data_IF_751753032293
#
_entry.id   IF_751753032293
#
_cell.length_a   1.000
_cell.length_b   1.000
_cell.length_c   1.000
_cell.angle_alpha   90.00
_cell.angle_beta   90.00
_cell.angle_gamma   90.00
#
_symmetry.space_group_name_H-M   'P 1'
#
loop_
_entity.id
_entity.type
_entity.pdbx_description
1 polymer ?
#
# COMPACT_ATOMS: atom_id res chain seq x y z
N UNK A 1 -2.56 15.88 10.24
CA UNK A 1 -4.00 15.89 10.18
C UNK A 1 -3.87 16.73 11.42
N UNK A 2 -2.87 16.61 12.18
CA UNK A 2 -3.10 17.30 13.88
C UNK A 2 -2.85 18.60 13.71
N UNK A 3 -2.15 19.33 12.54
CA UNK A 3 -2.33 20.25 12.82
C UNK A 3 -3.24 21.21 12.15
N UNK A 4 -4.18 20.36 11.69
CA UNK A 4 -5.67 21.08 10.75
C UNK A 4 -6.51 19.66 12.39
N UNK A 5 -6.08 20.36 13.71
CA UNK A 5 -7.07 19.72 14.76
C UNK A 5 -7.95 18.37 14.59
N UNK A 6 -7.28 17.78 13.73
CA UNK A 6 -7.73 16.58 13.39
C UNK A 6 -7.22 15.26 14.37
N UNK A 7 -7.69 14.83 15.45
CA UNK A 7 -7.28 13.56 16.26
C UNK A 7 -6.81 12.33 15.84
N UNK A 8 -5.68 11.97 15.80
CA UNK A 8 -5.10 11.03 15.07
C UNK A 8 -4.02 10.29 15.97
N UNK A 9 -3.89 9.00 15.59
CA UNK A 9 -3.13 7.75 15.76
C UNK A 9 -1.81 7.17 15.16
N UNK A 10 -0.85 6.72 15.72
CA UNK A 10 -0.33 5.62 14.75
C UNK A 10 -0.94 4.18 14.90
N UNK A 11 -0.77 3.48 14.25
CA UNK A 11 -1.04 1.93 14.66
C UNK A 11 0.12 1.05 14.24
N UNK A 12 0.94 0.29 14.89
CA UNK A 12 2.08 0.00 14.18
C UNK A 12 1.90 -1.36 14.37
N UNK A 13 2.76 -2.15 13.19
CA UNK A 13 2.70 -3.57 13.18
C UNK A 13 4.14 -4.25 12.63
N UNK A 14 4.13 -5.35 12.35
CA UNK A 14 5.14 -6.11 11.29
C UNK A 14 3.90 -6.90 9.90
N UNK A 15 4.74 -6.66 8.95
CA UNK A 15 4.33 -7.57 7.72
C UNK A 15 4.88 -8.44 7.23
N UNK A 16 4.54 -9.50 6.60
CA UNK A 16 5.82 -10.38 6.13
C UNK A 16 6.36 -10.25 4.57
N UNK A 17 7.21 -10.31 4.38
CA UNK A 17 8.19 -9.82 3.27
C UNK A 17 7.75 -10.80 1.93
N UNK A 18 7.19 -11.91 2.11
CA UNK A 18 5.96 -12.24 0.95
C UNK A 18 5.55 -11.00 0.31
N UNK A 19 4.95 -9.98 1.21
CA UNK A 19 4.55 -8.97 0.38
C UNK A 19 5.05 -7.91 -0.31
N UNK A 20 6.59 -8.37 -0.18
CA UNK A 20 7.67 -7.65 -1.00
C UNK A 20 7.80 -8.26 -2.39
N UNK A 21 7.66 -9.72 -2.76
CA UNK A 21 7.55 -10.91 -3.90
C UNK A 21 7.27 -9.58 -5.00
N UNK A 22 7.91 -10.34 -6.27
CA UNK A 22 7.82 -8.82 -7.12
C UNK A 22 7.90 -7.43 -7.17
N UNK A 23 8.35 -6.49 -6.45
CA UNK A 23 8.85 -5.40 -6.33
C UNK A 23 9.82 -5.47 -5.72
N UNK A 24 10.45 -6.13 -4.84
CA UNK A 24 11.88 -6.98 -5.13
C UNK A 24 11.76 -8.07 -5.39
N UNK A 25 12.93 -8.93 -6.22
CA UNK A 25 13.22 -9.53 -6.57
C UNK A 25 15.40 -10.27 -5.91
N UNK A 26 15.34 -11.53 -6.82
CA UNK A 26 16.75 -12.02 -6.30
C UNK A 26 17.51 -12.40 -5.31
N UNK A 27 18.85 -11.89 -5.25
CA UNK A 27 19.59 -11.79 -3.83
C UNK A 27 18.90 -10.55 -2.91
N UNK A 28 18.35 -9.37 -3.24
CA UNK A 28 17.69 -8.35 -2.54
C UNK A 28 16.67 -9.06 -1.14
N UNK A 29 15.60 -9.70 -2.16
CA UNK A 29 14.60 -10.24 -2.05
C UNK A 29 14.85 -11.44 -0.47
N UNK A 30 16.02 -12.27 -0.93
CA UNK A 30 17.06 -13.14 -0.24
C UNK A 30 17.06 -13.03 1.33
N UNK A 31 18.00 -11.47 1.05
CA UNK A 31 18.32 -10.57 2.11
C UNK A 31 17.86 -9.81 3.10
N UNK A 32 16.27 -9.55 2.60
CA UNK A 32 15.14 -9.04 3.24
C UNK A 32 14.62 -9.62 4.76
N UNK A 33 14.45 -8.38 5.68
CA UNK A 33 13.84 -9.53 6.53
C UNK A 33 12.79 -9.96 6.44
N UNK A 34 12.29 -11.41 7.46
CA UNK A 34 11.21 -11.57 7.37
C UNK A 34 10.18 -10.91 7.60
N UNK A 35 10.49 -9.71 8.69
CA UNK A 35 9.13 -9.04 9.13
C UNK A 35 9.87 -7.90 8.69
N UNK A 36 8.75 -6.73 8.49
CA UNK A 36 9.29 -5.34 8.03
C UNK A 36 8.08 -4.65 8.76
N UNK A 37 8.94 -3.48 9.59
CA UNK A 37 7.75 -2.66 10.35
C UNK A 37 6.79 -2.11 9.43
N UNK A 38 5.50 -1.89 9.75
CA UNK A 38 4.77 -1.26 8.81
C UNK A 38 3.94 -0.72 9.88
N UNK A 39 3.16 0.40 9.51
CA UNK A 39 2.12 1.36 10.36
C UNK A 39 1.10 2.11 9.63
N UNK A 40 -0.32 2.20 9.65
CA UNK A 40 -1.24 3.39 9.33
C UNK A 40 -1.42 3.94 10.53
N UNK A 41 -1.99 5.16 9.73
CA UNK A 41 -2.69 5.81 10.59
C UNK A 41 -4.11 6.33 11.23
N UNK A 42 -4.39 5.96 12.11
CA UNK A 42 -6.02 5.82 12.33
C UNK A 42 -6.61 7.36 12.66
N UNK A 43 -7.90 7.80 12.55
CA UNK A 43 -8.64 9.03 12.42
C UNK A 43 -9.33 9.11 13.53
N UNK A 44 -9.50 9.70 14.86
CA UNK A 44 -11.17 9.58 15.32
C UNK A 44 -11.99 10.85 14.45
N UNK A 45 -13.29 10.14 13.72
CA UNK A 45 -14.29 10.54 13.17
C UNK A 45 -15.91 10.23 13.47
N UNK A 46 -16.31 11.32 14.33
CA UNK A 46 -17.66 10.73 15.03
C UNK A 46 -17.47 10.14 16.24
N UNK A 47 -16.46 9.71 17.14
CA UNK A 47 -16.37 9.11 17.87
C UNK A 47 -15.43 7.89 17.94
N UNK A 48 -15.40 7.67 16.42
CA UNK A 48 -15.24 6.19 16.08
C UNK A 48 -13.65 6.46 15.73
N UNK A 49 -12.76 5.24 15.77
CA UNK A 49 -11.13 5.67 15.03
C UNK A 49 -11.77 5.00 14.09
N UNK A 50 -11.11 5.36 12.88
CA UNK A 50 -11.19 5.07 11.56
C UNK A 50 -9.72 4.56 10.97
N UNK A 51 -9.57 2.97 10.82
CA UNK A 51 -8.15 2.56 9.73
C UNK A 51 -7.72 3.42 8.51
N UNK A 52 -6.72 3.92 8.42
CA UNK A 52 -6.63 4.69 7.18
C UNK A 52 -5.25 4.44 5.84
N UNK A 53 -5.19 2.77 5.89
CA UNK A 53 -4.08 2.34 4.91
C UNK A 53 -3.67 2.17 4.19
N UNK A 54 -5.08 1.85 2.58
CA UNK A 54 -5.08 2.26 1.49
C UNK A 54 -4.53 3.54 0.95
N UNK A 55 -4.11 4.53 1.49
CA UNK A 55 -3.37 5.65 1.25
C UNK A 55 -1.81 5.53 1.04
N UNK A 56 -1.61 4.21 1.49
CA UNK A 56 0.10 3.77 1.10
C UNK A 56 0.14 3.36 -0.08
N UNK A 57 -0.89 3.16 -0.82
CA UNK A 57 -0.41 3.30 -2.48
C UNK A 57 -1.08 4.08 -3.34
N UNK A 58 0.07 4.43 -4.22
CA UNK A 58 -0.57 5.13 -5.56
C UNK A 58 -1.85 4.01 -6.32
N UNK A 59 -2.43 4.98 -6.72
CA UNK A 59 -3.99 4.38 -7.95
C UNK A 59 -3.52 4.15 -9.23
N UNK A 60 -2.00 4.50 -9.71
CA UNK A 60 -1.63 4.44 -10.93
C UNK A 60 -1.21 2.82 -10.92
N UNK A 61 -0.32 2.80 -9.96
CA UNK A 61 0.39 1.43 -9.62
C UNK A 61 -0.34 0.59 -9.46
N UNK A 62 -1.73 0.62 -8.56
CA UNK A 62 -2.95 -0.37 -8.36
C UNK A 62 -3.37 -1.01 -9.93
N UNK A 63 -3.85 0.41 -10.60
CA UNK A 63 -4.06 -0.20 -11.69
C UNK A 63 -3.27 -0.67 -12.31
N UNK A 64 -2.03 -0.70 -12.87
CA UNK A 64 -1.23 -1.11 -13.75
C UNK A 64 -1.13 -2.59 -13.14
N UNK A 65 -0.78 -2.76 -11.45
CA UNK A 65 -1.23 -4.10 -10.94
C UNK A 65 -2.62 -5.13 -11.51
N UNK A 66 -3.79 -4.46 -11.44
CA UNK A 66 -4.86 -5.08 -11.38
C UNK A 66 -4.88 -5.47 -13.36
N UNK A 67 -3.96 -4.83 -14.31
CA UNK A 67 -4.07 -5.05 -15.31
C UNK A 67 -3.42 -6.01 -15.62
N UNK A 68 -1.97 -6.05 -14.82
CA UNK A 68 -1.15 -7.78 -14.99
C UNK A 68 -1.14 -8.59 -15.23
N UNK A 69 -2.03 -8.68 -13.65
CA UNK A 69 -3.01 -9.81 -12.98
C UNK A 69 -4.49 -9.71 -13.30
N UNK A 70 -5.01 -9.59 -14.86
CA UNK A 70 -6.56 -9.29 -14.98
C UNK A 70 -7.23 -10.62 -14.50
N UNK A 71 -5.97 -12.26 -15.09
CA UNK A 71 -7.08 -12.89 -14.61
C UNK A 71 -6.84 -13.38 -13.27
N UNK A 72 -6.45 -12.99 -12.46
CA UNK A 72 -5.90 -13.60 -10.73
C UNK A 72 -7.36 -12.97 -10.30
N UNK A 73 -7.52 -14.49 -9.28
CA UNK A 73 -9.12 -14.39 -8.60
C UNK A 73 -8.85 -14.58 -7.36
N UNK A 74 -9.14 -14.22 -6.25
CA UNK A 74 -8.78 -14.56 -4.52
C UNK A 74 -8.17 -13.38 -4.22
N UNK A 75 -7.52 -14.19 -3.29
CA UNK A 75 -6.56 -13.47 -2.43
C UNK A 75 -5.59 -13.13 -3.08
N UNK A 76 -4.66 -12.32 -2.94
CA UNK A 76 -3.04 -11.19 -3.88
C UNK A 76 -2.52 -10.76 -2.69
N UNK A 77 -1.25 -11.70 -2.63
CA UNK A 77 0.34 -11.17 -1.98
C UNK A 77 1.34 -10.87 -2.76
N UNK A 78 1.76 -10.00 -2.72
CA UNK A 78 2.77 -9.04 -3.70
C UNK A 78 2.64 -8.30 -4.03
N UNK A 79 4.08 -7.60 -4.94
CA UNK A 79 4.13 -6.25 -5.72
C UNK A 79 3.48 -4.78 -4.18
N UNK A 80 4.14 -4.73 -3.20
CA UNK A 80 3.54 -4.25 -2.34
C UNK A 80 1.93 -4.26 -1.61
N UNK A 81 1.08 -5.37 -2.29
CA UNK A 81 -0.41 -5.59 -1.75
C UNK A 81 -0.39 -7.18 -1.16
N UNK A 82 -1.60 -7.16 -0.06
CA UNK A 82 -2.25 -8.00 0.18
C UNK A 82 -3.07 -7.61 0.66
N UNK A 83 -4.47 -8.28 -0.11
CA UNK A 83 -5.78 -8.02 -0.08
C UNK A 83 -6.47 -9.72 -0.52
N UNK A 84 -8.16 -9.69 -0.01
CA UNK A 84 -8.80 -10.52 -0.79
C UNK A 84 -8.82 -10.25 -2.11
N UNK A 85 -9.20 -9.06 -2.22
CA UNK A 85 -9.38 -9.00 -3.96
C UNK A 85 -8.40 -8.05 -4.41
N UNK A 86 -8.02 -8.43 -5.56
CA UNK A 86 -7.03 -7.25 -6.15
C UNK A 86 -7.34 -6.31 -7.00
N UNK A 87 -8.65 -6.59 -7.36
CA UNK A 87 -9.59 -6.26 -8.29
C UNK A 87 -10.81 -5.33 -7.82
N UNK A 88 -10.98 -5.23 -6.55
CA UNK A 88 -11.81 -4.28 -5.44
C UNK A 88 -11.18 -4.16 -4.36
N UNK A 89 -10.15 -4.22 -4.12
CA UNK A 89 -9.63 -3.81 -2.85
C UNK A 89 -9.89 -2.34 -1.95
N UNK A 90 -10.67 -2.61 -0.50
CA UNK A 90 -11.03 -1.31 0.42
C UNK A 90 -10.20 -0.18 0.16
N UNK A 91 -9.84 0.70 -1.11
CA UNK A 91 -8.91 1.28 -1.15
C UNK A 91 -9.43 2.72 -0.83
N UNK A 92 -10.60 3.03 -1.44
CA UNK A 92 -11.87 4.00 -1.56
C UNK A 92 -11.92 4.57 -0.22
N UNK A 93 -11.76 5.77 -0.09
CA UNK A 93 -12.10 5.98 1.78
C UNK A 93 -13.59 6.52 1.70
N UNK A 94 -14.80 6.27 1.48
CA UNK A 94 -16.11 6.06 2.13
C UNK A 94 -16.62 6.48 3.21
N UNK A 95 -15.79 7.10 4.13
CA UNK A 95 -16.36 7.67 5.82
C UNK A 95 -15.70 5.63 6.18
N UNK A 96 -15.52 5.02 5.82
CA UNK A 96 -15.03 4.02 6.50
C UNK A 96 -13.43 3.91 6.46
N UNK A 97 -13.40 2.79 6.89
CA UNK A 97 -11.78 2.01 6.79
C UNK A 97 -11.47 1.87 5.50
N UNK A 98 -10.15 2.09 5.29
CA UNK A 98 -9.62 1.59 3.76
C UNK A 98 -7.80 0.67 4.36
N UNK A 99 -8.10 -0.57 3.35
CA UNK A 99 -7.00 -1.34 3.31
C UNK A 99 -6.35 -1.93 2.49
N UNK A 100 -4.80 -2.26 1.91
CA UNK A 100 -4.24 -2.34 0.98
C UNK A 100 -3.20 -3.61 1.40
N UNK A 101 -2.91 -3.70 2.48
CA UNK A 101 -1.34 -4.72 2.95
C UNK A 101 -1.93 -5.32 4.07
N UNK A 102 -3.12 -5.06 4.62
CA UNK A 102 -3.72 -5.34 5.93
C UNK A 102 -3.62 -7.10 6.22
N UNK A 103 -4.09 -8.06 4.84
CA UNK A 103 -4.25 -9.59 4.55
C UNK A 103 -2.53 -9.83 5.07
N UNK A 104 -1.41 -8.86 4.76
CA UNK A 104 0.19 -9.20 4.64
C UNK A 104 0.86 -9.31 6.53
N UNK A 105 -0.20 -8.53 7.72
CA UNK A 105 -0.36 -7.89 8.81
C UNK A 105 0.21 -9.46 9.40
N UNK A 106 1.36 -9.92 10.19
CA UNK A 106 1.50 -10.88 10.91
C UNK A 106 1.91 -10.82 12.32
N UNK A 107 2.13 -9.48 12.73
CA UNK A 107 1.87 -9.23 14.44
C UNK A 107 1.70 -7.69 14.44
N UNK A 108 0.79 -7.34 15.71
CA UNK A 108 -0.08 -6.24 16.21
C UNK A 108 0.92 -5.61 17.28
N UNK A 109 1.71 -4.27 17.23
CA UNK A 109 2.96 -3.63 18.06
C UNK A 109 1.96 -2.99 18.50
N UNK A 110 0.64 -2.31 18.24
CA UNK A 110 -0.07 -1.81 19.34
C UNK A 110 -0.32 -0.16 18.57
N UNK A 111 -0.97 0.65 19.48
CA UNK A 111 -1.15 2.00 19.03
C UNK A 111 -0.44 3.09 19.74
N UNK A 112 -0.25 4.20 19.12
CA UNK A 112 1.26 4.99 19.61
C UNK A 112 0.61 6.60 19.13
N UNK A 113 0.94 6.76 20.38
CA UNK A 113 0.03 8.81 19.83
C UNK A 113 1.33 9.68 19.24
N UNK A 114 2.51 8.93 18.82
CA UNK A 114 3.66 9.71 18.46
C UNK A 114 4.48 8.74 17.57
N UNK A 115 4.49 8.99 15.85
CA UNK A 115 5.31 7.83 15.46
C UNK A 115 7.09 7.85 15.61
N UNK A 116 7.97 8.83 16.43
CA UNK A 116 9.12 9.08 16.74
C UNK A 116 9.01 8.09 18.11
N UNK A 117 7.77 7.56 18.83
CA UNK A 117 8.29 6.83 19.73
C UNK A 117 8.44 5.31 19.44
N UNK A 118 7.08 5.23 18.57
CA UNK A 118 6.94 3.93 17.99
C UNK A 118 8.24 3.56 17.19
N UNK A 119 8.78 4.19 16.25
CA UNK A 119 10.35 4.17 15.77
C UNK A 119 11.50 4.01 16.61
N UNK A 120 11.07 4.74 17.53
CA UNK A 120 12.39 4.51 18.83
C UNK A 120 12.33 3.36 19.45
N UNK A 121 11.24 2.70 19.89
CA UNK A 121 10.72 1.33 20.27
C UNK A 121 11.12 0.21 19.45
N UNK A 122 10.85 0.41 18.16
CA UNK A 122 10.60 -0.89 16.56
C UNK A 122 11.65 -0.52 16.17
N UNK A 123 12.27 0.88 16.05
CA UNK A 123 13.79 0.77 15.21
C UNK A 123 12.98 0.42 13.84
N UNK A 124 14.34 0.76 13.01
CA UNK A 124 14.32 0.24 11.78
C UNK A 124 14.54 -0.91 10.83
N UNK A 125 14.04 -1.69 9.95
CA UNK A 125 13.96 -2.34 9.21
C UNK A 125 15.60 -3.37 9.32
N UNK A 126 16.12 -2.42 8.73
CA UNK A 126 17.57 -2.84 8.81
C UNK A 126 18.72 -2.11 9.51
N UNK A 127 19.53 -2.43 10.11
CA UNK A 127 20.71 -2.16 10.98
C UNK A 127 22.19 -2.41 10.14
N UNK A 128 22.85 -0.98 10.10
CA UNK A 128 24.56 -0.90 9.66
C UNK A 128 24.75 -0.96 8.41
N UNK A 129 24.91 -1.99 7.58
CA UNK A 129 25.66 -2.27 6.56
C UNK A 129 24.39 -2.56 5.51
N UNK A 130 23.82 -3.18 6.43
CA UNK A 130 22.58 -3.73 5.54
C UNK A 130 21.40 -2.56 4.86
N UNK A 131 21.47 -2.04 6.03
CA UNK A 131 21.09 -0.20 6.01
C UNK A 131 21.55 0.41 4.49
N UNK A 132 22.90 0.42 4.82
CA UNK A 132 23.60 1.15 3.60
C UNK A 132 23.63 0.86 2.50
N UNK A 133 23.72 -0.84 2.02
CA UNK A 133 23.45 -1.32 1.06
C UNK A 133 22.12 -0.69 0.57
N UNK A 134 20.53 -1.13 1.33
CA UNK A 134 19.58 -0.64 1.03
C UNK A 134 19.40 0.52 0.54
N UNK A 135 19.86 1.50 1.27
CA UNK A 135 19.71 3.06 0.47
C UNK A 135 20.14 3.36 -0.91
N UNK A 136 21.53 2.84 -1.09
CA UNK A 136 22.15 2.97 -1.89
C UNK A 136 21.80 2.28 -3.43
N UNK A 137 21.70 1.16 -3.34
CA UNK A 137 21.34 -0.16 -4.47
C UNK A 137 20.06 -0.32 -4.51
N UNK A 138 19.66 -1.17 -3.68
CA UNK A 138 17.79 -1.68 -3.54
C UNK A 138 16.81 -0.67 -3.60
N UNK A 139 17.01 0.33 -3.03
CA UNK A 139 15.99 1.61 -3.10
C UNK A 139 15.94 2.00 -4.65
N UNK A 140 17.38 2.15 -5.01
CA UNK A 140 17.18 3.01 -6.28
C UNK A 140 16.33 1.99 -7.64
N UNK A 141 16.91 0.63 -7.14
CA UNK A 141 16.55 -0.70 -8.01
C UNK A 141 14.58 -0.88 -7.95
N UNK A 142 14.36 -0.43 -6.64
CA UNK A 142 13.14 -0.93 -6.39
C UNK A 142 12.09 0.44 -7.19
N UNK A 143 12.80 1.26 -7.09
CA UNK A 143 12.15 2.29 -7.25
C UNK A 143 12.23 2.79 -9.51
N UNK A 144 13.18 2.35 -9.85
CA UNK A 144 13.38 1.76 -11.06
C UNK A 144 12.15 0.55 -11.39
N UNK A 145 11.76 -0.55 -10.81
CA UNK A 145 10.82 -1.02 -10.93
C UNK A 145 9.48 -0.74 -10.77
N UNK A 146 9.56 -0.57 -9.89
CA UNK A 146 7.67 0.44 -9.90
C UNK A 146 7.81 1.81 -10.79
N UNK A 147 8.33 2.25 -11.46
CA UNK A 147 8.45 3.29 -12.23
C UNK A 147 8.34 2.45 -13.54
N UNK A 148 8.63 1.12 -13.70
CA UNK A 148 8.47 0.56 -14.83
C UNK A 148 6.92 0.05 -15.09
N UNK A 149 6.52 -0.74 -13.70
CA UNK A 149 5.06 -0.75 -13.57
C UNK A 149 4.27 -0.07 -14.09
N UNK A 150 4.70 1.19 -13.39
CA UNK A 150 3.20 2.69 -14.14
C UNK A 150 3.36 2.77 -14.84
N UNK A 151 4.35 2.60 -16.34
CA UNK A 151 4.85 3.13 -17.36
C UNK A 151 4.47 2.33 -18.15
N UNK A 152 3.81 1.17 -17.66
CA UNK A 152 3.42 -0.39 -18.73
C UNK A 152 1.42 0.04 -18.85
N UNK A 153 1.16 1.02 -18.09
CA UNK A 153 -0.07 1.45 -18.44
C UNK A 153 -0.47 2.76 -19.48
N UNK A 154 0.83 3.72 -19.50
CA UNK A 154 0.63 5.02 -20.60
C UNK A 154 0.49 4.55 -21.65
N UNK A 155 1.20 2.70 -22.20
CA UNK A 155 1.13 2.68 -23.48
C UNK A 155 0.13 2.27 -23.99
N UNK A 156 -0.95 2.09 -23.50
CA UNK A 156 -2.49 2.27 -23.69
C UNK A 156 -3.61 3.37 -23.66
N UNK A 157 -4.27 3.44 -24.73
CA UNK A 157 -5.12 4.92 -24.74
C UNK A 157 -6.19 4.39 -24.00
N UNK A 158 -6.68 5.41 -23.26
CA UNK A 158 -7.85 5.31 -22.65
C UNK A 158 -9.14 4.46 -23.53
N UNK A 159 -9.41 3.69 -23.35
CA UNK A 159 -10.93 3.26 -24.39
C UNK A 159 -11.46 4.19 -23.75
N UNK A 160 -11.95 5.09 -25.19
CA UNK A 160 -13.11 5.92 -24.86
C UNK A 160 -14.65 5.57 -24.24
N UNK A 161 -14.52 6.03 -23.39
CA UNK A 161 -16.14 6.23 -22.44
C UNK A 161 -17.15 6.06 -23.20
N UNK A 162 -18.40 4.87 -23.24
CA UNK A 162 -18.98 4.91 -24.00
C UNK A 162 -20.06 6.25 -23.42
N UNK A 163 -20.70 7.23 -23.99
CA UNK A 163 -21.11 8.32 -23.68
C UNK A 163 -22.41 7.90 -23.07
N UNK A 164 -22.72 8.24 -21.89
CA UNK A 164 -24.45 8.47 -21.36
C UNK A 164 -25.57 8.61 -22.46
N UNK A 165 -26.36 7.73 -22.90
CA UNK A 165 -27.48 8.03 -23.91
C UNK A 165 -28.48 9.04 -23.42
N UNK A 166 -28.26 10.19 -24.19
CA UNK A 166 -29.69 11.65 -23.63
C UNK A 166 -31.27 10.49 -24.03
N UNK A 167 -32.00 11.07 -22.90
CA UNK A 167 -33.04 10.76 -22.96
C UNK A 167 -34.15 11.44 -24.04
N UNK A 168 -34.38 11.04 -25.29
CA UNK A 168 -35.34 11.68 -26.11
C UNK A 168 -36.69 11.57 -25.32
N UNK A 169 -36.88 13.22 -25.30
CA UNK A 169 -38.06 13.54 -25.11
C UNK A 169 -39.16 12.97 -25.48
N UNK A 170 -40.41 12.32 -25.02
CA UNK A 170 -41.78 12.55 -25.54
C UNK A 170 -42.71 13.64 -26.04
N UNK A 171 -42.79 13.72 -27.01
CA UNK A 171 -44.19 14.52 -27.27
C UNK A 171 -45.27 13.88 -27.11
#
# INVERSE_FOLDING_TARGET
LRACDIPCRLHGFTIDKALQKGAITGLAYALAPRNIVHSWVEVELDGQWLELEGFILDADYLRALQQRFAKHQGPFCGYGVATPDLHAPPVEWNGGNTYIQKDGINQDLGVFDDPDRFYARHGANLDGLKRWLFQTVVRRWMNRNVARIRSAQSSHPPQAGSQPATPQGRQ
#
